data_IF_959937538014
#
_entry.id   IF_959937538014
#
_cell.length_a   1.000
_cell.length_b   1.000
_cell.length_c   1.000
_cell.angle_alpha   90.00
_cell.angle_beta   90.00
_cell.angle_gamma   90.00
#
_symmetry.space_group_name_H-M   'P 1'
#
loop_
_entity.id
_entity.type
_entity.pdbx_description
1 polymer ?
#
# COMPACT_ATOMS: atom_id res chain seq x y z
N UNK A 1 -35.47 12.12 35.61
CA UNK A 1 -34.47 11.54 35.06
C UNK A 1 -34.85 10.94 34.34
N UNK A 2 -34.24 11.46 34.50
CA UNK A 2 -33.83 10.94 33.71
C UNK A 2 -32.96 10.97 32.89
N UNK A 3 -33.03 11.29 32.95
CA UNK A 3 -31.99 11.00 31.90
C UNK A 3 -31.64 10.84 31.48
N UNK A 4 -31.52 11.12 31.36
CA UNK A 4 -30.68 10.54 30.48
C UNK A 4 -30.25 10.71 29.31
N UNK A 5 -30.36 10.79 30.12
CA UNK A 5 -29.65 10.57 29.32
C UNK A 5 -29.70 10.50 28.43
N UNK A 6 -29.80 10.76 28.74
CA UNK A 6 -29.18 10.49 28.22
C UNK A 6 -28.50 9.70 27.84
N UNK A 7 -28.63 10.72 27.39
CA UNK A 7 -27.96 10.07 27.19
C UNK A 7 -27.00 9.84 26.31
N UNK A 8 -27.64 10.11 26.74
CA UNK A 8 -26.49 9.92 25.77
C UNK A 8 -26.00 9.98 25.09
N UNK A 9 -26.18 9.82 25.20
CA UNK A 9 -25.47 9.73 24.92
C UNK A 9 -24.98 9.07 24.27
N UNK A 10 -25.28 9.17 24.79
CA UNK A 10 -24.43 9.07 23.96
C UNK A 10 -24.43 8.61 22.97
N UNK A 11 -24.01 8.69 23.03
CA UNK A 11 -24.01 8.52 22.99
C UNK A 11 -23.32 7.91 21.84
N UNK A 12 -23.63 8.74 21.57
CA UNK A 12 -22.88 8.18 21.20
C UNK A 12 -22.38 7.86 20.82
N UNK A 13 -22.32 8.48 20.93
CA UNK A 13 -21.39 8.24 20.28
C UNK A 13 -21.23 7.91 19.89
N UNK A 14 -21.15 8.22 20.19
CA UNK A 14 -20.09 7.81 19.31
C UNK A 14 -19.98 7.61 18.54
N UNK A 15 -20.04 7.91 18.91
CA UNK A 15 -19.29 7.37 18.62
C UNK A 15 -18.70 7.52 17.64
N UNK A 16 -18.58 7.75 17.37
CA UNK A 16 -18.16 8.13 16.91
C UNK A 16 -17.17 7.72 16.10
N UNK A 17 -16.75 7.27 16.41
CA UNK A 17 -16.51 7.17 15.76
C UNK A 17 -16.11 6.72 14.96
N UNK A 18 -16.01 7.23 15.23
CA UNK A 18 -15.57 7.00 14.58
C UNK A 18 -15.59 6.57 13.87
N UNK A 19 -15.70 6.76 13.62
CA UNK A 19 -14.90 6.68 12.91
C UNK A 19 -14.99 6.78 12.29
N UNK A 20 -14.48 6.83 12.45
CA UNK A 20 -13.64 6.50 11.67
C UNK A 20 -13.60 6.30 10.93
N UNK A 21 -13.26 6.52 11.73
CA UNK A 21 -12.42 5.39 10.53
C UNK A 21 -12.44 4.46 10.03
N UNK A 22 -13.39 4.86 10.18
CA UNK A 22 -13.70 3.68 9.40
C UNK A 22 -13.68 4.12 8.21
N UNK A 23 -13.92 4.37 7.56
CA UNK A 23 -14.06 4.99 6.65
C UNK A 23 -13.20 4.47 5.44
N UNK A 24 -12.57 3.32 5.95
CA UNK A 24 -11.92 3.21 5.01
C UNK A 24 -12.44 2.32 3.78
N UNK A 25 -12.53 3.11 2.74
CA UNK A 25 -13.78 2.77 1.61
C UNK A 25 -12.42 1.65 0.50
N UNK A 26 -12.84 0.71 1.20
CA UNK A 26 -12.38 -0.44 0.97
C UNK A 26 -12.42 -0.58 -0.97
N UNK A 27 -13.29 -0.05 -1.71
CA UNK A 27 -13.75 -0.84 -2.72
C UNK A 27 -12.79 -0.22 -4.16
N UNK A 28 -12.05 0.74 -3.63
CA UNK A 28 -10.64 0.85 -4.88
C UNK A 28 -9.56 0.38 -4.69
N UNK A 29 -9.27 -0.52 -3.40
CA UNK A 29 -7.89 -0.93 -3.37
C UNK A 29 -7.56 -2.30 -3.85
N UNK A 30 -6.86 -1.88 -4.50
CA UNK A 30 -6.07 -3.39 -5.26
C UNK A 30 -4.41 -3.71 -4.34
N UNK A 31 -4.38 -5.25 -4.10
CA UNK A 31 -3.62 -6.12 -3.32
C UNK A 31 -3.08 -7.02 -4.23
N UNK A 32 -1.46 -7.33 -4.00
CA UNK A 32 -1.04 -8.58 -4.51
C UNK A 32 0.45 -8.86 -3.79
N UNK A 33 0.75 -9.85 -2.97
CA UNK A 33 1.44 -10.78 -2.77
C UNK A 33 2.66 -10.49 -3.39
N UNK A 34 3.90 -9.93 -3.43
CA UNK A 34 5.43 -10.01 -4.02
C UNK A 34 6.46 -10.89 -2.89
N UNK A 35 7.40 -11.21 -3.62
CA UNK A 35 8.82 -11.30 -3.08
C UNK A 35 10.00 -10.74 -3.20
N UNK A 36 10.67 -9.84 -2.39
CA UNK A 36 11.79 -9.49 -2.44
C UNK A 36 12.80 -10.19 -2.06
N UNK A 37 13.51 -9.86 -3.38
CA UNK A 37 14.76 -11.01 -3.63
C UNK A 37 15.69 -10.40 -2.76
N UNK A 38 15.53 -9.34 -2.30
CA UNK A 38 16.80 -8.24 -1.78
C UNK A 38 16.12 -7.33 -0.61
N UNK A 39 17.11 -6.99 0.02
CA UNK A 39 16.49 -6.18 1.07
C UNK A 39 16.90 -4.76 0.29
N UNK A 40 15.78 -3.71 0.81
CA UNK A 40 15.39 -2.67 0.19
C UNK A 40 15.28 -1.28 1.23
N UNK A 41 15.81 -0.49 1.33
CA UNK A 41 15.21 1.13 1.64
C UNK A 41 14.30 1.76 0.32
N UNK A 42 12.73 1.91 1.53
CA UNK A 42 12.00 2.43 0.93
C UNK A 42 11.14 3.96 1.94
N UNK A 43 11.13 4.61 1.79
CA UNK A 43 10.76 5.95 2.94
C UNK A 43 11.73 5.91 3.74
N UNK A 44 12.98 5.72 3.67
CA UNK A 44 13.79 5.77 5.40
C UNK A 44 13.76 4.10 5.95
N UNK A 45 12.63 3.31 5.42
CA UNK A 45 12.39 2.10 5.57
C UNK A 45 13.49 0.92 5.75
N UNK A 46 14.32 -0.09 6.48
CA UNK A 46 14.95 -1.16 5.74
C UNK A 46 13.65 -2.39 5.58
N UNK A 47 13.72 -2.74 4.74
CA UNK A 47 12.78 -4.02 4.36
C UNK A 47 13.84 -5.12 4.48
N UNK A 48 13.52 -6.08 4.97
CA UNK A 48 14.42 -7.58 4.85
C UNK A 48 14.24 -7.96 3.40
N UNK A 49 14.66 -8.66 2.67
CA UNK A 49 14.12 -9.57 1.62
C UNK A 49 13.12 -11.06 2.51
N UNK A 50 12.05 -10.88 1.80
CA UNK A 50 11.34 -11.73 1.90
C UNK A 50 9.53 -11.53 1.14
N UNK A 51 8.40 -12.01 1.62
CA UNK A 51 7.28 -11.57 1.45
C UNK A 51 6.57 -10.72 1.69
N UNK A 52 5.76 -10.08 1.38
CA UNK A 52 5.24 -8.73 1.22
C UNK A 52 3.90 -8.47 0.64
N UNK A 53 3.05 -8.07 1.08
CA UNK A 53 1.67 -7.47 0.69
C UNK A 53 1.44 -6.92 0.06
N UNK A 54 0.92 -6.12 -1.20
CA UNK A 54 1.72 -4.68 -1.30
C UNK A 54 -0.13 -4.08 -1.71
N UNK A 55 -0.16 -3.35 -1.09
CA UNK A 55 -1.89 -2.65 -1.86
C UNK A 55 -1.77 -1.69 -1.88
N UNK A 56 -2.65 -0.74 -3.21
CA UNK A 56 -2.48 0.66 -3.66
C UNK A 56 -3.93 0.63 -3.82
N UNK A 57 -3.86 2.38 -3.93
CA UNK A 57 -5.77 2.42 -4.25
C UNK A 57 -4.49 3.71 -5.32
N UNK A 58 -5.42 3.43 -6.34
CA UNK A 58 -5.18 4.78 -7.24
C UNK A 58 -6.06 5.92 -7.54
N UNK A 59 -5.71 7.08 -7.72
CA UNK A 59 -6.32 8.14 -8.00
C UNK A 59 -5.73 8.71 -9.08
N UNK A 60 -5.85 7.57 -10.07
CA UNK A 60 -5.25 8.08 -11.70
C UNK A 60 -4.49 9.16 -11.83
N UNK A 61 -3.20 9.74 -12.06
CA UNK A 61 -2.48 8.34 -12.39
C UNK A 61 -1.62 7.46 -11.36
N UNK A 62 -1.70 8.77 -10.22
CA UNK A 62 -1.37 8.49 -8.60
C UNK A 62 -1.89 7.54 -8.02
N UNK A 63 -1.19 7.08 -7.47
CA UNK A 63 -1.43 5.63 -6.39
C UNK A 63 -0.62 6.11 -5.08
N UNK A 64 -1.10 5.69 -4.05
CA UNK A 64 -0.64 5.34 -2.83
C UNK A 64 -0.70 4.29 -2.32
N UNK A 65 0.44 3.99 -1.92
CA UNK A 65 1.23 2.66 -1.87
C UNK A 65 1.13 1.87 -0.46
N UNK A 66 1.02 0.81 0.26
CA UNK A 66 0.83 0.14 1.25
C UNK A 66 1.83 -0.90 1.31
N UNK A 67 2.80 -1.30 1.77
CA UNK A 67 3.56 -2.29 2.16
C UNK A 67 3.39 -2.88 3.90
N UNK A 68 2.84 -4.41 3.29
CA UNK A 68 2.63 -4.94 4.76
C UNK A 68 3.70 -6.45 5.02
N UNK A 69 3.56 -6.78 6.20
CA UNK A 69 4.56 -7.70 6.39
C UNK A 69 3.47 -8.49 7.36
N UNK A 70 3.05 -9.54 6.65
CA UNK A 70 1.88 -10.14 7.83
C UNK A 70 0.96 -9.17 7.25
N UNK A 71 0.66 -8.83 8.46
CA UNK A 71 -0.83 -8.02 9.13
C UNK A 71 -0.16 -6.26 9.32
N UNK A 72 0.65 -6.46 9.74
CA UNK A 72 1.39 -5.20 9.69
C UNK A 72 2.14 -4.13 8.92
N UNK A 73 1.75 -2.83 8.93
CA UNK A 73 1.70 -1.74 7.76
C UNK A 73 3.67 -1.68 8.02
N UNK A 74 4.14 -1.90 7.09
CA UNK A 74 5.63 -1.40 7.28
C UNK A 74 5.90 -0.37 6.71
N UNK A 75 5.23 0.59 5.82
CA UNK A 75 5.81 1.64 5.21
C UNK A 75 4.52 2.13 4.07
N UNK A 76 4.07 3.24 3.79
CA UNK A 76 3.06 3.98 2.90
C UNK A 76 4.28 4.87 2.18
N UNK A 77 3.70 4.90 0.86
CA UNK A 77 4.53 5.37 -0.01
C UNK A 77 3.76 6.07 -1.02
N UNK A 78 4.32 6.75 -1.91
CA UNK A 78 3.47 7.08 -3.45
C UNK A 78 3.91 6.45 -4.48
N UNK A 79 2.89 6.40 -5.54
CA UNK A 79 3.77 5.70 -7.01
C UNK A 79 2.49 6.14 -7.44
N UNK A 80 2.61 5.47 -8.77
CA UNK A 80 1.91 6.00 -9.60
C UNK A 80 1.29 4.84 -11.03
N UNK A 81 0.36 4.10 -11.02
CA UNK A 81 0.33 3.24 -12.04
C UNK A 81 0.81 3.47 -13.87
N UNK A 82 1.35 2.84 -14.38
CA UNK A 82 1.39 3.09 -15.78
C UNK A 82 0.80 1.72 -16.79
N UNK A 83 0.15 2.27 -17.96
CA UNK A 83 0.04 0.90 -18.45
C UNK A 83 1.37 0.75 -19.85
N UNK A 84 1.52 -0.20 -19.78
CA UNK A 84 2.10 -0.88 -20.88
C UNK A 84 1.34 -1.22 -21.98
N UNK A 85 2.52 -1.83 -23.03
CA UNK A 85 2.01 -2.40 -24.27
C UNK A 85 2.05 -3.69 -24.55
N UNK A 86 2.46 -4.42 -23.44
CA UNK A 86 2.12 -5.86 -23.30
C UNK A 86 1.99 -6.21 -21.90
N UNK A 87 1.25 -7.49 -21.91
CA UNK A 87 1.04 -7.80 -20.87
C UNK A 87 2.52 -8.77 -19.92
N UNK A 88 2.32 -8.79 -18.98
CA UNK A 88 3.42 -9.43 -18.53
C UNK A 88 3.25 -10.21 -18.09
N UNK A 89 3.92 -11.75 -17.89
CA UNK A 89 3.69 -13.17 -18.17
C UNK A 89 4.19 -14.02 -16.56
N UNK A 90 5.04 -12.98 -16.21
CA UNK A 90 5.17 -13.36 -14.34
C UNK A 90 5.27 -11.81 -13.52
N UNK A 91 4.84 -11.91 -12.23
CA UNK A 91 5.33 -11.18 -11.47
C UNK A 91 6.88 -10.67 -11.69
N UNK A 92 7.30 -9.55 -11.45
CA UNK A 92 8.79 -8.83 -11.62
C UNK A 92 9.02 -7.76 -10.01
N UNK A 93 9.88 -7.98 -9.97
CA UNK A 93 10.02 -6.83 -9.15
C UNK A 93 11.49 -5.97 -9.65
N UNK A 94 11.43 -5.03 -9.87
CA UNK A 94 12.71 -3.86 -10.78
C UNK A 94 13.07 -2.67 -9.71
N UNK A 95 13.95 -3.05 -9.30
CA UNK A 95 15.15 -2.67 -7.98
C UNK A 95 16.00 -1.46 -8.76
N UNK A 96 16.53 -0.26 -8.48
CA UNK A 96 17.28 0.65 -8.45
C UNK A 96 18.02 0.47 -7.22
N UNK A 97 19.38 0.81 -7.62
CA UNK A 97 20.41 0.30 -7.14
C UNK A 97 21.56 1.87 -6.95
N UNK A 98 21.85 2.11 -5.42
CA UNK A 98 22.56 3.21 -5.89
C UNK A 98 24.16 3.01 -5.64
N UNK A 99 24.62 4.30 -5.43
CA UNK A 99 26.71 3.82 -5.83
C UNK A 99 26.48 3.16 -4.47
N UNK A 100 26.18 3.48 -3.48
CA UNK A 100 26.33 2.68 -2.21
C UNK A 100 25.60 1.44 -1.95
N UNK A 101 25.44 0.76 -2.83
CA UNK A 101 25.07 -0.75 -3.24
C UNK A 101 23.99 -0.77 -2.41
N UNK A 102 23.05 0.18 -2.04
CA UNK A 102 21.69 0.01 -1.39
C UNK A 102 20.33 -0.24 -2.58
N UNK A 103 19.40 -0.64 -2.24
CA UNK A 103 18.62 -1.28 -3.32
C UNK A 103 17.15 -0.64 -2.96
N UNK A 104 16.54 0.18 -3.70
CA UNK A 104 15.25 0.70 -3.57
C UNK A 104 14.14 -0.09 -4.54
N UNK A 105 12.88 0.31 -4.61
CA UNK A 105 11.66 -0.09 -5.53
C UNK A 105 11.80 0.93 -6.33
N UNK A 106 11.88 0.03 -7.96
CA UNK A 106 11.56 1.21 -9.43
C UNK A 106 10.42 0.81 -9.82
N UNK A 107 9.91 -0.59 -9.60
CA UNK A 107 8.47 -0.69 -10.34
C UNK A 107 8.35 -2.62 -9.93
N UNK A 108 6.85 -3.05 -9.94
CA UNK A 108 6.27 -3.67 -9.48
C UNK A 108 5.71 -4.12 -10.84
N UNK A 109 5.86 -5.32 -11.72
CA UNK A 109 4.99 -5.67 -12.73
C UNK A 109 4.00 -7.10 -12.15
N UNK A 110 3.01 -7.22 -12.68
CA UNK A 110 1.62 -8.19 -12.05
C UNK A 110 1.68 -8.95 -13.22
N UNK A 111 1.77 -10.49 -12.54
CA UNK A 111 1.17 -11.25 -13.88
C UNK A 111 0.18 -11.08 -14.07
N UNK A 112 -0.59 -11.26 -15.54
CA UNK A 112 -1.83 -11.03 -16.30
C UNK A 112 -1.80 -9.86 -16.40
N UNK A 113 -1.39 -8.85 -16.25
CA UNK A 113 -1.62 -7.36 -16.18
C UNK A 113 -0.32 -6.45 -17.57
N UNK A 114 -1.11 -5.05 -17.73
CA UNK A 114 -0.17 -4.72 -18.73
C UNK A 114 -0.12 -3.40 -17.91
N UNK A 115 -0.35 -3.54 -16.60
CA UNK A 115 -0.14 -2.54 -15.60
C UNK A 115 1.12 -2.55 -14.76
N UNK A 116 1.64 -1.64 -14.80
CA UNK A 116 2.99 -1.64 -13.54
C UNK A 116 3.08 -0.70 -12.45
N UNK A 117 3.19 -1.13 -11.39
CA UNK A 117 3.29 0.21 -10.07
C UNK A 117 4.53 0.33 -9.88
N UNK A 118 4.92 1.89 -10.53
CA UNK A 118 5.81 2.39 -10.24
C UNK A 118 6.56 3.34 -9.02
N UNK A 119 7.06 3.68 -8.72
CA UNK A 119 7.43 4.00 -6.98
C UNK A 119 8.10 5.07 -7.51
N UNK A 120 7.74 6.54 -6.85
CA UNK A 120 8.48 7.54 -6.55
C UNK A 120 9.62 7.73 -5.74
N UNK A 121 10.87 8.19 -6.07
CA UNK A 121 11.64 8.61 -5.32
C UNK A 121 12.36 10.02 -4.84
#
# INVERSE_FOLDING_TARGET
>A
MKRMTRKWFGIGVLSLGLLVAIGIPAAAKNARTINLGHAIVLQGKNLPAGRYKVEWQTHSPEATVQILHGRQLVVTTDGRVEQRDKINYSDAVVYDTAPDGSMTLLEIRFAGSNKVLVFNH
#
